data_IF_044304829247
#
_entry.id   IF_044304829247
#
_cell.length_a   1.000
_cell.length_b   1.000
_cell.length_c   1.000
_cell.angle_alpha   90.00
_cell.angle_beta   90.00
_cell.angle_gamma   90.00
#
_symmetry.space_group_name_H-M   'P 1'
#
loop_
_entity.id
_entity.type
_entity.pdbx_description
1 polymer ?
#
# COMPACT_ATOMS: atom_id res chain seq x y z
N UNK A 1 -14.87 0.89 14.51
CA UNK A 1 -15.84 1.24 13.13
C UNK A 1 -14.95 0.70 12.11
N UNK A 2 -16.43 0.34 11.79
CA UNK A 2 -16.44 -0.92 10.12
C UNK A 2 -15.56 0.01 9.62
N UNK A 3 -14.07 -0.21 8.97
CA UNK A 3 -13.42 -0.20 7.58
C UNK A 3 -14.22 -0.10 6.47
N UNK A 4 -14.29 1.19 6.57
CA UNK A 4 -15.27 0.94 5.07
C UNK A 4 -14.34 0.15 3.39
N UNK A 5 -14.66 -0.59 2.75
CA UNK A 5 -14.07 -1.11 1.81
C UNK A 5 -13.97 -0.59 0.54
N UNK A 6 -13.34 -0.60 -0.65
CA UNK A 6 -12.88 -0.24 -1.61
C UNK A 6 -14.52 -0.40 -2.46
N UNK A 7 -15.26 -1.27 -2.88
CA UNK A 7 -16.50 -1.83 -3.31
C UNK A 7 -18.04 -1.11 -2.08
N UNK A 8 -17.43 -0.95 -1.12
CA UNK A 8 -18.92 -0.39 -0.75
C UNK A 8 -18.62 1.20 -0.85
N UNK A 9 -17.54 1.96 -0.67
CA UNK A 9 -17.56 3.41 -1.12
C UNK A 9 -17.39 3.66 -2.61
N UNK A 10 -17.32 2.82 -3.64
CA UNK A 10 -17.97 3.03 -4.81
C UNK A 10 -19.57 2.83 -5.09
N UNK A 11 -20.14 1.57 -4.44
CA UNK A 11 -21.29 1.51 -4.45
C UNK A 11 -22.14 2.55 -3.95
N UNK A 12 -21.31 3.04 -2.63
CA UNK A 12 -22.51 4.35 -2.24
C UNK A 12 -22.22 6.01 -2.68
N UNK A 13 -20.87 6.23 -3.74
CA UNK A 13 -20.48 7.34 -4.73
C UNK A 13 -21.49 6.92 -5.75
N UNK A 14 -22.26 6.01 -6.29
CA UNK A 14 -22.96 6.02 -7.17
C UNK A 14 -24.09 6.02 -7.15
N UNK A 15 -24.64 5.62 -5.43
CA UNK A 15 -26.08 5.27 -5.16
C UNK A 15 -26.46 7.52 -4.61
N UNK A 16 -25.21 7.83 -4.18
CA UNK A 16 -25.29 9.13 -4.22
C UNK A 16 -25.53 10.23 -5.50
N UNK A 17 -25.54 9.77 -6.56
CA UNK A 17 -25.67 10.27 -7.87
C UNK A 17 -23.86 10.99 -8.39
N UNK A 18 -23.35 10.97 -7.49
CA UNK A 18 -21.94 11.65 -7.24
C UNK A 18 -21.07 11.10 -8.84
N UNK A 19 -21.66 9.70 -8.95
CA UNK A 19 -20.27 9.73 -10.53
C UNK A 19 -20.92 8.30 -10.99
N UNK A 20 -20.91 8.42 -12.54
CA UNK A 20 -21.84 7.34 -13.42
C UNK A 20 -21.20 5.78 -13.24
N UNK A 21 -22.21 4.81 -13.38
CA UNK A 21 -21.54 3.46 -13.26
C UNK A 21 -20.92 3.15 -14.48
N UNK A 22 -19.78 2.70 -14.63
CA UNK A 22 -18.72 2.23 -15.79
C UNK A 22 -17.95 0.72 -15.81
N UNK A 23 -18.18 0.18 -16.44
CA UNK A 23 -17.30 -1.58 -16.32
C UNK A 23 -16.09 -1.58 -16.21
N UNK A 24 -15.47 -0.27 -16.90
CA UNK A 24 -13.99 -0.49 -16.75
C UNK A 24 -13.65 -0.22 -15.15
N UNK A 25 -14.48 0.53 -14.49
CA UNK A 25 -14.67 1.51 -13.29
C UNK A 25 -14.71 -0.25 -11.97
N UNK A 26 -15.67 -0.35 -12.72
CA UNK A 26 -15.82 -1.85 -11.56
C UNK A 26 -15.26 -2.73 -11.76
N UNK A 27 -14.39 -3.21 -12.31
CA UNK A 27 -13.47 -3.97 -12.44
C UNK A 27 -11.82 -3.01 -11.86
N UNK A 28 -11.95 -2.30 -12.22
CA UNK A 28 -10.91 -1.43 -11.50
C UNK A 28 -11.03 -1.66 -10.01
N UNK A 29 -12.20 -1.30 -9.44
CA UNK A 29 -12.48 -1.59 -7.87
C UNK A 29 -12.59 -2.73 -7.58
N UNK A 30 -13.18 -4.12 -8.00
CA UNK A 30 -12.44 -4.90 -7.79
C UNK A 30 -11.15 -5.57 -7.27
N UNK A 31 -10.44 -5.17 -8.34
CA UNK A 31 -9.23 -5.51 -8.06
C UNK A 31 -8.42 -4.66 -6.73
N UNK A 32 -8.99 -3.45 -6.75
CA UNK A 32 -8.87 -2.68 -5.41
C UNK A 32 -8.92 -3.44 -4.46
N UNK A 33 -10.27 -4.02 -4.43
CA UNK A 33 -11.07 -4.86 -3.32
C UNK A 33 -9.92 -6.08 -2.56
N UNK A 34 -9.43 -6.51 -4.08
CA UNK A 34 -8.47 -7.59 -3.90
C UNK A 34 -7.28 -7.43 -2.66
N UNK A 35 -6.91 -6.51 -3.69
CA UNK A 35 -5.27 -5.68 -3.04
C UNK A 35 -5.42 -5.09 -1.35
N UNK A 36 -7.19 -4.42 -1.56
CA UNK A 36 -7.28 -3.76 -0.02
C UNK A 36 -7.07 -5.39 1.39
N UNK A 37 -8.18 -6.55 0.61
CA UNK A 37 -8.00 -7.47 1.44
C UNK A 37 -6.67 -7.97 1.75
N UNK A 38 -6.16 -8.17 0.78
CA UNK A 38 -4.10 -8.71 1.09
C UNK A 38 -3.92 -8.29 1.66
N UNK A 39 -3.73 -6.45 1.83
CA UNK A 39 -3.02 -5.50 2.59
C UNK A 39 -3.77 -5.25 3.92
N UNK A 40 -4.86 -5.92 4.43
CA UNK A 40 -5.09 -5.84 5.24
C UNK A 40 -4.87 -7.25 6.33
N UNK A 41 -4.89 -8.90 5.43
CA UNK A 41 -4.68 -9.64 5.93
C UNK A 41 -2.95 -9.98 6.61
N UNK A 42 -2.33 -9.55 5.65
CA UNK A 42 -0.69 -9.54 5.76
C UNK A 42 -0.13 -8.46 6.79
N UNK A 43 -1.08 -8.11 7.81
CA UNK A 43 -0.60 -7.66 9.02
C UNK A 43 0.36 -8.13 9.64
N UNK A 44 1.93 -7.89 9.96
CA UNK A 44 2.82 -8.58 10.45
C UNK A 44 2.23 -8.23 12.04
N UNK A 45 2.37 -9.90 12.74
CA UNK A 45 1.92 -9.67 14.06
C UNK A 45 2.93 -8.68 14.87
N UNK A 46 2.24 -8.10 15.60
CA UNK A 46 2.77 -7.50 17.06
C UNK A 46 4.22 -7.51 16.78
N UNK A 47 5.34 -6.31 17.86
CA UNK A 47 6.07 -7.07 17.87
C UNK A 47 6.45 -7.13 19.61
N UNK A 48 6.32 -8.73 19.57
CA UNK A 48 6.16 -9.47 20.78
C UNK A 48 7.22 -9.04 21.72
N UNK A 49 7.02 -8.74 22.82
CA UNK A 49 7.92 -8.03 23.77
C UNK A 49 9.01 -8.76 24.24
N UNK A 50 10.52 -8.88 23.73
CA UNK A 50 11.65 -9.83 23.44
C UNK A 50 12.07 -9.74 24.97
N UNK A 51 10.79 -10.48 26.25
CA UNK A 51 11.06 -10.95 27.29
C UNK A 51 12.47 -12.31 27.51
N UNK A 52 12.76 -12.58 28.28
CA UNK A 52 13.55 -13.41 28.61
C UNK A 52 13.31 -14.97 28.59
N UNK A 53 11.99 -15.47 28.14
CA UNK A 53 11.09 -16.10 27.66
C UNK A 53 11.02 -16.73 26.66
N UNK A 54 11.65 -15.64 26.03
CA UNK A 54 11.78 -15.81 24.00
C UNK A 54 13.08 -16.70 23.92
N UNK A 55 14.26 -16.69 24.47
CA UNK A 55 15.79 -17.09 24.29
C UNK A 55 15.51 -18.24 24.43
N UNK A 56 14.67 -19.50 25.37
CA UNK A 56 14.65 -20.56 25.87
C UNK A 56 13.96 -21.08 24.46
N UNK A 57 12.76 -20.61 23.88
CA UNK A 57 12.18 -21.06 22.81
C UNK A 57 12.43 -21.16 21.61
N UNK A 58 13.64 -20.51 21.71
CA UNK A 58 14.52 -19.99 19.82
C UNK A 58 15.20 -21.51 19.98
N UNK A 59 15.62 -22.58 20.85
CA UNK A 59 16.60 -23.75 20.72
C UNK A 59 16.06 -24.91 19.95
N UNK A 60 14.39 -25.00 20.37
CA UNK A 60 13.55 -26.18 20.03
C UNK A 60 12.36 -25.79 18.15
N UNK A 61 12.56 -24.41 18.66
CA UNK A 61 11.28 -23.99 17.23
C UNK A 61 12.13 -24.21 15.74
N UNK A 62 12.35 -24.76 14.96
CA UNK A 62 12.14 -24.79 13.36
C UNK A 62 11.88 -23.22 12.57
N UNK A 63 12.13 -22.34 12.91
CA UNK A 63 11.73 -20.23 12.68
C UNK A 63 11.56 -20.62 11.04
N UNK A 64 10.13 -21.06 10.67
CA UNK A 64 9.83 -20.48 9.60
C UNK A 64 9.57 -19.29 9.33
N UNK A 65 10.61 -19.02 8.96
CA UNK A 65 10.38 -17.37 8.21
C UNK A 65 9.38 -17.28 7.10
N UNK A 66 7.85 -17.00 7.50
CA UNK A 66 7.09 -17.03 6.86
C UNK A 66 7.20 -16.10 6.37
N UNK A 67 8.21 -16.34 4.80
CA UNK A 67 8.27 -15.20 3.29
C UNK A 67 6.67 -15.05 3.10
N UNK A 68 6.55 -13.59 3.66
CA UNK A 68 5.90 -12.57 3.11
C UNK A 68 5.90 -12.45 2.02
N UNK A 69 5.01 -12.73 0.95
CA UNK A 69 4.72 -12.36 -0.34
C UNK A 69 4.15 -11.44 -0.34
N UNK A 70 5.01 -10.00 -1.16
CA UNK A 70 4.53 -8.99 -1.27
C UNK A 70 3.60 -8.45 -1.78
N UNK A 71 2.22 -8.25 -1.66
CA UNK A 71 1.25 -7.44 -2.24
C UNK A 71 1.23 -6.51 -3.34
N UNK A 72 0.73 -7.10 -4.73
CA UNK A 72 1.22 -6.72 -5.68
C UNK A 72 0.36 -4.89 -6.16
N UNK A 73 0.59 -4.56 -6.17
CA UNK A 73 0.02 -3.25 -6.73
C UNK A 73 -1.04 -3.60 -8.28
N UNK A 74 -1.81 -2.22 -7.97
CA UNK A 74 -2.35 -1.86 -9.11
C UNK A 74 -2.22 -0.88 -10.39
N UNK A 75 -1.53 -1.09 -11.85
CA UNK A 75 -0.97 -0.05 -12.12
C UNK A 75 -2.14 0.50 -13.52
N UNK A 76 -3.16 1.86 -13.44
CA UNK A 76 -4.02 2.26 -14.55
C UNK A 76 -3.41 2.98 -14.99
N UNK A 77 -4.02 2.87 -16.31
CA UNK A 77 -3.74 3.78 -17.70
C UNK A 77 -4.79 3.99 -18.47
N UNK A 78 -4.82 4.88 -19.21
CA UNK A 78 -6.43 4.90 -19.78
C UNK A 78 -6.72 6.67 -20.00
N UNK A 79 -7.61 7.14 -20.61
CA UNK A 79 -8.28 8.31 -21.01
C UNK A 79 -8.40 9.20 -20.06
N UNK A 80 -7.97 10.65 -20.40
CA UNK A 80 -8.62 11.73 -19.57
C UNK A 80 -10.46 11.70 -18.70
N UNK A 81 -10.42 11.91 -17.81
CA UNK A 81 -11.56 12.12 -17.20
C UNK A 81 -12.32 11.22 -16.95
N UNK A 82 -12.01 9.43 -17.37
CA UNK A 82 -12.41 8.59 -16.61
C UNK A 82 -12.22 8.07 -15.35
N UNK A 83 -11.85 8.88 -14.15
CA UNK A 83 -12.13 8.52 -13.09
C UNK A 83 -10.70 7.91 -12.37
N UNK A 84 -9.58 8.09 -12.72
CA UNK A 84 -8.66 6.91 -12.54
C UNK A 84 -8.30 7.91 -10.88
N UNK A 85 -7.79 9.17 -11.00
CA UNK A 85 -7.46 9.78 -9.60
C UNK A 85 -8.77 9.64 -8.69
N UNK A 86 -10.01 9.57 -8.73
CA UNK A 86 -10.76 9.13 -7.64
C UNK A 86 -11.13 7.84 -7.40
N UNK A 87 -10.74 6.96 -8.28
CA UNK A 87 -10.31 5.70 -7.60
C UNK A 87 -9.24 5.43 -6.83
N UNK A 88 -8.09 6.34 -6.95
CA UNK A 88 -7.03 6.01 -6.44
C UNK A 88 -7.60 6.74 -4.79
N UNK A 89 -8.15 7.57 -4.56
CA UNK A 89 -8.60 8.61 -3.54
C UNK A 89 -9.23 7.67 -2.91
N UNK A 90 -9.86 7.12 -3.33
CA UNK A 90 -11.60 6.16 -3.17
C UNK A 90 -10.60 4.68 -1.77
N UNK A 91 -9.48 4.34 -2.77
CA UNK A 91 -8.71 3.12 -1.83
C UNK A 91 -7.95 3.82 -1.15
N UNK A 92 -7.17 4.75 -1.23
CA UNK A 92 -6.61 5.33 -0.10
C UNK A 92 -7.72 5.85 0.93
N UNK A 93 -8.30 6.20 0.92
CA UNK A 93 -9.58 6.18 2.47
C UNK A 93 -9.96 5.30 2.54
N UNK A 94 -10.06 4.15 1.95
CA UNK A 94 -10.72 2.49 2.28
C UNK A 94 -9.41 2.21 3.45
N UNK A 95 -7.94 2.25 3.02
CA UNK A 95 -7.33 1.78 3.78
C UNK A 95 -6.95 2.12 5.50
N UNK A 96 -7.51 1.13 6.16
CA UNK A 96 -6.83 1.35 7.64
C UNK A 96 -5.32 1.95 7.85
N UNK A 97 -5.47 2.71 9.29
CA UNK A 97 -4.27 3.09 9.51
C UNK A 97 -3.81 4.41 9.11
N UNK A 98 -2.81 4.89 9.32
CA UNK A 98 -2.39 6.49 9.56
C UNK A 98 -0.85 6.54 8.27
N UNK A 99 0.05 5.09 8.71
CA UNK A 99 0.83 4.47 8.02
C UNK A 99 0.78 4.22 5.89
N UNK A 100 0.09 5.61 5.72
CA UNK A 100 -0.11 4.98 4.12
C UNK A 100 0.43 6.63 3.36
N UNK A 101 1.08 6.25 2.06
CA UNK A 101 1.06 7.94 1.68
C UNK A 101 0.65 8.02 -0.03
N UNK A 102 0.49 8.98 -0.25
CA UNK A 102 -0.11 9.08 -1.53
C UNK A 102 1.12 10.63 -2.58
N UNK A 103 1.16 10.05 -3.06
CA UNK A 103 1.88 10.83 -4.08
C UNK A 103 2.27 11.02 -5.54
N UNK A 104 2.09 12.42 -6.01
CA UNK A 104 1.85 12.65 -7.18
C UNK A 104 3.20 11.88 -8.09
N UNK A 105 3.65 11.44 -8.85
CA UNK A 105 4.94 10.81 -9.44
C UNK A 105 5.92 11.68 -9.73
N UNK A 106 5.33 12.76 -10.19
CA UNK A 106 6.81 13.97 -10.56
C UNK A 106 7.13 14.16 -8.90
N UNK A 107 6.57 14.18 -8.61
CA UNK A 107 6.72 14.39 -6.76
C UNK A 107 7.18 13.48 -5.98
N UNK A 108 7.31 11.90 -6.27
CA UNK A 108 8.27 10.94 -6.26
C UNK A 108 9.49 11.06 -6.94
N UNK A 109 9.48 11.33 -8.45
CA UNK A 109 10.69 11.19 -9.14
C UNK A 109 11.38 12.44 -8.35
N UNK A 110 10.81 13.82 -8.59
CA UNK A 110 11.60 15.09 -7.72
C UNK A 110 12.69 14.48 -6.64
N UNK A 111 11.93 13.71 -5.12
CA UNK A 111 12.97 13.67 -3.97
C UNK A 111 13.52 12.21 -4.67
N UNK A 112 13.09 11.29 -5.52
CA UNK A 112 14.47 10.41 -5.97
C UNK A 112 15.32 10.65 -6.23
N UNK A 113 15.13 11.90 -7.46
CA UNK A 113 16.69 12.51 -7.88
C UNK A 113 17.21 13.23 -7.06
N UNK A 114 16.73 13.84 -5.95
CA UNK A 114 17.37 14.65 -4.62
C UNK A 114 18.63 13.87 -4.18
N UNK A 115 17.44 12.71 -3.80
CA UNK A 115 18.43 11.60 -2.71
C UNK A 115 19.30 11.01 -3.75
N UNK A 116 19.06 10.40 -4.79
CA UNK A 116 19.93 10.01 -5.52
C UNK A 116 21.07 11.00 -6.28
N UNK A 117 21.46 12.46 -5.64
CA UNK A 117 22.01 12.88 -5.44
C UNK A 117 22.99 13.32 -4.34
N UNK A 118 22.44 12.94 -3.30
CA UNK A 118 23.17 12.85 -2.00
C UNK A 118 23.57 11.53 -1.55
N UNK A 119 23.28 10.69 -2.54
CA UNK A 119 24.01 9.22 -2.26
C UNK A 119 24.80 8.84 -3.15
N UNK A 120 25.52 9.99 -4.18
CA UNK A 120 26.60 9.71 -5.11
C UNK A 120 27.88 8.99 -4.62
N UNK A 121 28.26 8.14 -5.16
CA UNK A 121 29.04 6.94 -4.61
C UNK A 121 29.11 5.77 -3.95
N UNK A 122 27.90 5.66 -3.36
CA UNK A 122 27.04 4.61 -2.63
C UNK A 122 27.19 3.48 -3.46
N UNK A 123 27.12 1.87 -3.28
CA UNK A 123 26.51 0.78 -3.90
C UNK A 123 25.40 0.88 -3.89
N UNK A 124 24.53 1.05 -4.42
CA UNK A 124 22.96 0.65 -4.87
C UNK A 124 22.05 1.61 -3.93
N UNK A 125 22.27 2.46 -4.34
CA UNK A 125 21.45 4.08 -3.99
C UNK A 125 20.27 3.73 -4.23
N UNK A 126 19.26 2.90 -5.20
CA UNK A 126 18.55 2.94 -4.79
C UNK A 126 17.31 2.18 -3.73
N UNK A 127 18.48 1.11 -3.21
CA UNK A 127 17.98 0.25 -2.30
C UNK A 127 17.56 0.70 -1.00
N UNK A 128 18.57 2.08 -0.56
CA UNK A 128 18.57 2.64 0.30
C UNK A 128 17.44 3.70 0.56
N UNK A 129 17.40 4.24 -0.95
CA UNK A 129 15.66 5.23 -1.34
C UNK A 129 14.29 3.88 -0.75
N UNK A 130 14.86 2.75 -1.34
CA UNK A 130 13.35 1.99 -1.12
C UNK A 130 12.97 1.88 0.23
N UNK A 131 14.36 1.34 0.90
CA UNK A 131 14.05 1.29 2.55
C UNK A 131 13.91 2.42 3.45
N UNK A 132 14.39 3.99 2.93
CA UNK A 132 13.62 4.98 3.36
C UNK A 132 12.05 4.73 3.34
N UNK A 133 11.63 5.06 1.78
CA UNK A 133 10.40 4.77 1.59
C UNK A 133 9.44 4.30 2.22
N UNK A 134 9.91 2.80 2.76
CA UNK A 134 9.18 1.44 3.23
C UNK A 134 9.36 2.02 5.05
N UNK A 135 10.49 2.57 5.38
CA UNK A 135 10.57 3.32 6.73
C UNK A 135 8.90 4.34 7.29
N UNK A 136 9.26 5.06 6.46
CA UNK A 136 8.10 6.29 6.35
C UNK A 136 6.77 5.51 5.66
N UNK A 137 6.91 4.54 4.99
CA UNK A 137 4.86 4.15 4.98
C UNK A 137 5.20 2.43 5.00
N UNK A 138 4.40 2.03 6.02
CA UNK A 138 4.34 1.06 6.49
C UNK A 138 3.17 -0.09 5.26
N UNK A 139 2.19 0.52 5.11
CA UNK A 139 0.84 -0.07 4.50
C UNK A 139 0.82 -0.07 3.24
N UNK A 140 1.37 1.03 2.31
CA UNK A 140 0.92 1.52 0.83
C UNK A 140 1.32 2.36 0.43
N UNK A 141 2.14 2.26 -0.52
CA UNK A 141 2.66 3.65 -1.30
C UNK A 141 1.61 4.06 -2.59
N UNK A 142 0.84 4.87 -3.04
CA UNK A 142 0.19 5.35 -3.69
C UNK A 142 0.84 6.23 -5.15
#
# INVERSE_FOLDING_TARGET
MQSVTPTSQYLKALNEGSHQPDDVQKEAVSRLEIIYQELINSTPPAPRTSGLMARVGKLWGKREDTKHTPVRGLYMWGGVGRGKTWLMDLFYQSLPGERKQRLHFHRFMLRVHEELTELQGQSDPLEIIADRFKAETGRALF
#
